data_IF_249052358527
#
_entry.id   IF_249052358527
#
_cell.length_a   1.000
_cell.length_b   1.000
_cell.length_c   1.000
_cell.angle_alpha   90.00
_cell.angle_beta   90.00
_cell.angle_gamma   90.00
#
_symmetry.space_group_name_H-M   'P 1'
#
loop_
_entity.id
_entity.type
_entity.pdbx_description
1 polymer ?
#
# COMPACT_ATOMS: atom_id res chain seq x y z
N UNK A 1 16.12 8.41 8.65
CA UNK A 1 15.32 9.66 9.06
C UNK A 1 14.21 9.56 8.45
N UNK A 2 12.72 10.22 9.28
CA UNK A 2 11.49 10.17 8.44
C UNK A 2 10.65 11.36 8.49
N UNK A 3 10.02 11.53 7.59
CA UNK A 3 9.31 12.69 7.84
C UNK A 3 7.99 12.79 6.82
N UNK A 4 6.80 13.05 7.67
CA UNK A 4 5.40 12.85 7.02
C UNK A 4 4.94 14.37 7.02
N UNK A 5 3.86 15.15 6.08
CA UNK A 5 3.34 15.80 6.02
C UNK A 5 1.70 15.24 5.31
N UNK A 6 0.63 15.72 6.52
CA UNK A 6 -0.70 15.53 6.29
C UNK A 6 -1.20 16.41 6.16
N UNK A 7 -2.42 16.84 5.72
CA UNK A 7 -3.24 17.46 4.82
C UNK A 7 -4.80 16.89 4.90
N UNK A 8 -5.75 17.18 5.60
CA UNK A 8 -7.33 17.41 5.22
C UNK A 8 -7.64 18.59 5.27
N UNK A 9 -9.06 18.12 4.30
CA UNK A 9 -9.80 19.42 3.51
C UNK A 9 -11.07 18.69 3.62
N UNK A 10 -12.28 19.10 4.17
CA UNK A 10 -13.60 19.07 3.79
C UNK A 10 -13.84 19.83 2.52
N UNK A 11 -15.06 19.00 2.05
CA UNK A 11 -15.37 19.89 0.60
C UNK A 11 -16.82 20.00 1.30
N UNK A 12 -17.49 20.62 1.29
CA UNK A 12 -18.80 21.23 0.84
C UNK A 12 -19.68 20.47 -0.12
N UNK A 13 -21.09 20.68 -0.25
CA UNK A 13 -21.95 20.28 -1.45
C UNK A 13 -21.88 21.10 -2.72
N UNK A 14 -20.52 19.99 -3.63
CA UNK A 14 -20.99 19.90 -4.82
C UNK A 14 -21.32 18.88 -5.70
N UNK A 15 -21.55 19.49 -7.14
CA UNK A 15 -22.30 19.03 -8.35
C UNK A 15 -22.21 17.49 -8.05
N UNK A 16 -21.27 17.16 -7.66
CA UNK A 16 -20.77 15.61 -7.20
C UNK A 16 -21.70 14.83 -6.29
N UNK A 17 -21.18 15.63 -5.07
CA UNK A 17 -21.51 14.92 -3.81
C UNK A 17 -22.48 15.93 -2.84
N UNK A 18 -23.48 15.64 -1.80
CA UNK A 18 -23.26 16.46 -0.66
C UNK A 18 -22.60 16.95 0.47
N UNK A 19 -21.13 16.35 0.28
CA UNK A 19 -19.93 16.14 1.11
C UNK A 19 -19.02 15.55 1.12
N UNK A 20 -17.26 15.69 0.90
CA UNK A 20 -16.64 15.20 0.67
C UNK A 20 -15.26 15.35 1.47
N UNK A 21 -14.43 14.17 2.41
CA UNK A 21 -13.46 14.14 2.72
C UNK A 21 -12.09 14.24 1.48
N UNK A 22 -11.27 15.02 1.68
CA UNK A 22 -9.40 14.20 1.12
C UNK A 22 -8.78 14.38 2.41
N UNK A 23 -7.90 13.62 2.33
CA UNK A 23 -7.29 13.06 2.94
C UNK A 23 -5.77 13.00 2.22
N UNK A 24 -4.78 13.41 2.57
CA UNK A 24 -3.41 13.38 1.69
C UNK A 24 -2.37 13.16 2.62
N UNK A 25 -1.27 12.37 2.12
CA UNK A 25 -0.42 12.21 3.30
C UNK A 25 1.34 12.29 2.39
N UNK A 26 2.05 13.12 2.10
CA UNK A 26 3.56 12.70 1.14
C UNK A 26 4.20 12.39 2.42
N UNK A 27 4.68 11.25 2.26
CA UNK A 27 5.88 10.89 3.25
C UNK A 27 7.55 10.90 2.54
N UNK A 28 8.63 11.20 3.10
CA UNK A 28 9.90 11.06 3.17
C UNK A 28 10.89 9.99 3.84
N UNK A 29 11.75 9.56 3.62
CA UNK A 29 11.99 8.79 3.97
C UNK A 29 13.90 8.58 3.76
N UNK A 30 15.07 9.12 4.65
CA UNK A 30 16.14 9.15 4.40
C UNK A 30 17.13 8.13 5.52
N UNK A 31 17.91 7.78 4.95
CA UNK A 31 19.21 6.43 5.54
C UNK A 31 20.00 7.41 6.02
N UNK A 32 20.45 8.21 7.18
CA UNK A 32 21.40 9.09 7.56
C UNK A 32 22.78 7.98 7.50
N UNK A 33 22.97 6.98 8.23
CA UNK A 33 24.17 6.31 8.53
C UNK A 33 23.51 4.49 8.62
N UNK A 34 24.23 3.73 8.18
CA UNK A 34 24.20 2.56 8.72
C UNK A 34 25.21 2.50 9.57
N UNK A 35 24.53 0.89 10.86
CA UNK A 35 25.80 0.69 11.97
C UNK A 35 26.69 -0.49 11.13
N UNK A 36 27.77 -0.68 11.19
CA UNK A 36 28.69 -1.44 10.91
C UNK A 36 28.61 -3.07 11.72
N UNK A 37 27.65 -3.19 12.79
CA UNK A 37 27.12 -4.32 12.86
C UNK A 37 26.34 -5.25 12.73
N UNK A 38 25.12 -4.58 11.75
CA UNK A 38 24.02 -4.99 11.01
C UNK A 38 24.02 -4.56 9.65
N UNK A 39 25.29 -4.64 9.12
CA UNK A 39 25.71 -3.95 7.72
C UNK A 39 25.46 -5.15 6.75
N UNK A 40 25.48 -5.79 7.32
CA UNK A 40 25.37 -7.42 6.36
C UNK A 40 24.30 -7.43 6.10
N UNK A 41 23.26 -6.86 6.73
CA UNK A 41 21.84 -7.39 6.52
C UNK A 41 21.26 -6.35 5.38
N UNK A 42 22.03 -5.48 5.03
CA UNK A 42 21.52 -4.03 4.26
C UNK A 42 21.49 -4.43 2.99
N UNK A 43 20.59 -4.60 2.41
CA UNK A 43 20.31 -4.56 0.78
C UNK A 43 21.06 -3.83 0.03
N UNK A 44 21.07 -2.57 0.56
CA UNK A 44 21.63 -1.19 -0.87
C UNK A 44 23.25 -1.74 -0.85
N UNK A 45 23.87 -2.64 -0.47
CA UNK A 45 25.15 -2.63 -0.79
C UNK A 45 25.47 -3.32 -2.67
N UNK A 46 26.50 -2.34 -2.81
CA UNK A 46 26.81 -2.61 -4.65
C UNK A 46 26.74 -3.90 -4.88
N UNK A 47 26.83 -5.49 -4.17
CA UNK A 47 26.54 -6.93 -4.38
C UNK A 47 25.15 -7.61 -4.91
N UNK A 48 24.59 -6.68 -3.98
CA UNK A 48 22.40 -6.64 -4.03
C UNK A 48 22.33 -6.34 -5.70
N UNK A 49 21.27 -7.73 -6.27
CA UNK A 49 21.08 -6.96 -7.75
C UNK A 49 19.11 -7.56 -7.55
N UNK A 50 18.14 -7.80 -6.65
CA UNK A 50 17.27 -7.13 -6.82
C UNK A 50 16.75 -6.34 -6.92
N UNK A 51 15.07 -6.62 -7.19
CA UNK A 51 14.44 -5.35 -7.80
C UNK A 51 14.18 -3.80 -6.70
N UNK A 52 13.98 -4.44 -5.12
CA UNK A 52 13.59 -3.98 -4.15
C UNK A 52 15.34 -3.37 -3.15
N UNK A 53 15.95 -3.19 -4.44
CA UNK A 53 17.30 -2.84 -3.71
C UNK A 53 17.15 -1.22 -3.21
N UNK A 54 17.15 -1.11 -1.49
CA UNK A 54 17.07 0.32 -1.33
C UNK A 54 18.33 1.84 -1.56
N UNK A 55 17.39 2.48 -1.68
CA UNK A 55 17.72 4.02 -2.13
C UNK A 55 18.65 4.74 -0.59
N UNK A 56 19.24 5.71 -0.87
CA UNK A 56 18.85 5.88 0.73
C UNK A 56 18.00 7.28 0.81
N UNK A 57 16.98 7.44 -0.22
CA UNK A 57 16.31 8.35 -0.31
C UNK A 57 14.97 7.48 -0.70
N UNK A 58 13.57 8.33 0.07
CA UNK A 58 12.17 7.11 -0.54
C UNK A 58 11.13 8.12 -0.31
N UNK A 59 10.54 8.48 -1.09
CA UNK A 59 9.01 9.18 -1.39
C UNK A 59 8.39 8.46 -1.67
N UNK A 60 6.69 8.86 -0.59
CA UNK A 60 5.58 8.39 -1.35
C UNK A 60 4.67 9.78 -1.20
N UNK A 61 3.16 8.85 -1.78
CA UNK A 61 2.13 9.65 -1.73
C UNK A 61 1.21 8.87 -1.42
N UNK A 62 -0.07 8.92 -0.21
CA UNK A 62 -1.07 8.47 0.11
C UNK A 62 -2.53 9.18 -0.07
N UNK A 63 -3.63 8.79 -0.77
CA UNK A 63 -4.44 10.07 -1.07
C UNK A 63 -6.30 9.05 -0.53
N UNK A 64 -6.82 9.69 -0.02
CA UNK A 64 -8.38 9.14 0.48
C UNK A 64 -9.00 10.38 -0.13
N UNK A 65 -10.14 9.69 -0.28
CA UNK A 65 -11.41 10.42 -0.78
C UNK A 65 -12.31 9.86 -0.15
N UNK A 66 -12.91 10.91 0.15
CA UNK A 66 -14.88 9.72 0.21
C UNK A 66 -15.94 10.87 -0.13
N UNK A 67 -16.34 11.05 -0.97
CA UNK A 67 -17.79 11.58 -1.20
C UNK A 67 -18.70 10.92 -0.44
N UNK A 68 -19.77 11.50 0.07
CA UNK A 68 -21.19 11.05 1.02
C UNK A 68 -22.32 12.09 0.26
N UNK A 69 -22.90 11.53 0.29
CA UNK A 69 -24.61 11.38 -0.11
C UNK A 69 -25.47 11.06 0.89
N UNK A 70 -25.96 12.23 1.49
CA UNK A 70 -27.34 12.52 2.03
C UNK A 70 -28.73 11.81 1.98
N UNK A 71 -29.08 10.86 2.72
CA UNK A 71 -30.86 10.91 2.62
C UNK A 71 -30.86 10.38 1.06
N UNK A 72 -30.20 9.65 0.59
CA UNK A 72 -30.38 9.20 -0.94
C UNK A 72 -32.25 8.35 -0.60
N UNK A 73 -32.49 7.15 0.36
CA UNK A 73 -33.36 7.22 0.63
C UNK A 73 -33.59 7.66 2.13
N UNK A 74 -34.82 7.37 2.42
CA UNK A 74 -35.26 7.84 3.90
C UNK A 74 -35.00 6.67 4.73
N UNK A 75 -33.48 7.47 5.89
CA UNK A 75 -32.72 7.06 6.63
C UNK A 75 -31.55 6.55 5.74
N UNK A 76 -31.05 6.91 4.85
CA UNK A 76 -30.26 6.21 3.86
C UNK A 76 -28.73 6.97 3.26
N UNK A 77 -27.82 6.81 4.13
CA UNK A 77 -26.50 8.06 3.42
C UNK A 77 -26.00 6.79 2.69
N UNK A 78 -25.51 7.43 1.89
CA UNK A 78 -24.00 6.76 0.68
C UNK A 78 -22.73 7.02 1.20
N UNK A 79 -21.72 6.37 0.91
CA UNK A 79 -20.38 6.91 0.63
C UNK A 79 -19.57 6.14 -0.44
N UNK A 80 -18.70 6.68 -1.12
CA UNK A 80 -17.86 5.75 -1.96
C UNK A 80 -16.31 6.20 -1.53
N UNK A 81 -16.31 5.99 -0.89
CA UNK A 81 -14.31 5.73 -0.06
C UNK A 81 -13.70 5.26 -1.81
N UNK A 82 -12.23 6.29 -2.24
CA UNK A 82 -11.10 5.76 -3.37
C UNK A 82 -10.24 6.15 -2.28
N UNK A 83 -8.81 5.19 -2.13
CA UNK A 83 -8.02 5.35 -1.70
C UNK A 83 -6.65 4.70 -3.19
N UNK A 84 -5.90 5.87 -2.83
CA UNK A 84 -4.57 5.43 -3.14
C UNK A 84 -3.48 5.54 -2.70
N UNK A 85 -2.70 4.04 -2.57
CA UNK A 85 -1.09 5.01 -1.97
C UNK A 85 0.04 4.22 -2.90
N UNK A 86 1.01 5.44 -3.62
CA UNK A 86 2.21 5.21 -4.36
C UNK A 86 3.42 5.37 -3.86
N UNK A 87 4.89 4.68 -4.54
CA UNK A 87 6.03 5.36 -4.03
C UNK A 87 6.28 6.12 -5.57
N UNK A 88 6.54 7.24 -5.12
CA UNK A 88 7.16 8.68 -5.97
C UNK A 88 8.00 7.83 -6.30
N UNK A 89 9.37 7.91 -5.96
CA UNK A 89 10.77 7.81 -6.16
C UNK A 89 11.59 6.98 -4.86
N UNK A 90 12.48 6.21 -5.21
CA UNK A 90 13.33 5.15 -4.34
C UNK A 90 12.67 4.17 -3.88
N UNK A 91 13.15 3.23 -3.11
CA UNK A 91 13.02 2.10 -2.26
C UNK A 91 13.34 2.35 -0.82
N UNK A 92 12.59 2.66 -0.39
CA UNK A 92 12.70 2.40 1.38
C UNK A 92 13.90 1.15 1.73
N UNK A 93 14.69 2.12 2.97
CA UNK A 93 15.83 1.34 3.01
C UNK A 93 14.88 0.85 4.77
N UNK A 94 13.77 0.81 4.64
CA UNK A 94 12.95 0.28 5.88
C UNK A 94 11.88 -0.71 5.60
N UNK A 95 11.53 -1.86 5.90
CA UNK A 95 10.76 -3.24 5.68
C UNK A 95 9.39 -2.17 5.46
N UNK A 96 8.36 -2.33 4.59
CA UNK A 96 7.48 -2.04 4.38
C UNK A 96 7.11 -0.24 4.07
N UNK A 97 8.47 -0.04 3.94
CA UNK A 97 8.47 1.95 3.45
C UNK A 97 8.18 1.75 1.44
N UNK A 98 7.61 0.65 1.49
CA UNK A 98 7.66 0.80 -0.04
C UNK A 98 8.57 0.91 -0.90
N UNK A 99 8.12 0.99 -2.23
CA UNK A 99 9.17 1.12 -3.32
C UNK A 99 8.87 2.08 -4.70
N UNK A 100 9.66 2.67 -5.53
CA UNK A 100 9.12 3.31 -6.43
C UNK A 100 8.08 2.37 -7.42
N UNK A 101 7.15 3.12 -8.11
CA UNK A 101 6.16 2.95 -8.92
C UNK A 101 5.54 1.57 -8.29
N UNK A 102 5.48 1.67 -7.23
CA UNK A 102 4.71 0.34 -6.31
C UNK A 102 3.85 0.88 -5.74
N UNK A 103 2.50 0.54 -5.17
CA UNK A 103 1.43 0.79 -4.70
C UNK A 103 0.38 -0.14 -4.09
N UNK A 104 -0.90 0.53 -3.99
CA UNK A 104 -1.77 0.02 -3.60
C UNK A 104 -3.07 0.57 -4.01
N UNK A 105 -4.22 0.33 -4.53
CA UNK A 105 -5.26 1.26 -4.62
C UNK A 105 -6.83 0.33 -3.77
N UNK A 106 -7.61 1.03 -3.40
CA UNK A 106 -8.94 0.74 -3.05
C UNK A 106 -9.89 1.39 -3.54
N UNK A 107 -11.07 0.77 -4.08
CA UNK A 107 -12.24 1.50 -4.36
C UNK A 107 -13.58 0.98 -3.69
N UNK A 108 -14.33 1.42 -2.55
CA UNK A 108 -15.46 1.10 -2.46
C UNK A 108 -17.00 1.69 -2.42
N UNK A 109 -17.63 1.48 -1.63
CA UNK A 109 -19.48 2.14 -1.73
C UNK A 109 -19.86 1.76 -0.27
N UNK A 110 -20.35 2.65 0.68
CA UNK A 110 -20.66 2.57 1.56
C UNK A 110 -22.17 2.51 1.55
N UNK A 111 -22.68 1.35 2.83
CA UNK A 111 -24.46 2.39 2.97
C UNK A 111 -24.59 2.39 4.32
N UNK A 112 -25.41 3.77 4.85
CA UNK A 112 -25.25 3.93 6.14
C UNK A 112 -26.87 3.88 6.47
N UNK A 113 -27.57 2.91 6.98
CA UNK A 113 -28.83 2.73 7.30
C UNK A 113 -29.13 3.22 9.07
N UNK A 114 -30.12 3.89 8.99
CA UNK A 114 -30.73 4.86 10.15
C UNK A 114 -29.52 4.85 11.52
N UNK A 115 -28.02 4.90 10.60
CA UNK A 115 -27.18 5.21 11.23
C UNK A 115 -26.59 3.83 12.05
N UNK A 116 -27.38 3.00 12.24
CA UNK A 116 -27.38 1.54 12.82
C UNK A 116 -26.76 0.30 12.39
N UNK A 117 -26.90 0.15 10.72
CA UNK A 117 -26.62 -0.63 9.91
C UNK A 117 -25.42 0.30 8.86
N UNK A 118 -24.31 -0.65 8.69
CA UNK A 118 -23.38 -0.21 8.28
C UNK A 118 -23.15 -1.48 7.52
N UNK A 119 -22.96 -1.12 6.37
CA UNK A 119 -22.53 -2.31 4.97
C UNK A 119 -21.59 -1.42 3.85
N UNK A 120 -20.32 -1.99 4.34
CA UNK A 120 -19.19 -1.82 2.71
C UNK A 120 -19.02 -2.76 1.79
N UNK A 121 -18.92 -1.90 0.54
CA UNK A 121 -18.57 -3.17 -0.73
C UNK A 121 -16.95 -2.34 -0.76
N UNK A 122 -16.19 -3.15 -1.06
CA UNK A 122 -15.24 -2.49 -1.22
C UNK A 122 -14.21 -3.65 -1.88
N UNK A 123 -12.93 -3.24 -3.48
CA UNK A 123 -12.22 -3.59 -3.91
C UNK A 123 -10.75 -3.09 -3.64
N UNK A 124 -9.88 -3.79 -3.87
CA UNK A 124 -8.55 -3.71 -3.05
C UNK A 124 -7.37 -4.21 -4.08
N UNK A 125 -6.72 -3.42 -4.71
CA UNK A 125 -5.28 -4.21 -5.26
C UNK A 125 -4.33 -3.47 -5.46
N UNK A 126 -3.20 -4.35 -5.46
CA UNK A 126 -2.20 -3.77 -5.50
C UNK A 126 -1.20 -3.73 -6.97
N UNK A 127 -0.63 -2.88 -7.41
CA UNK A 127 0.34 -2.66 -8.52
C UNK A 127 1.77 -2.63 -7.96
N UNK A 128 2.67 -2.58 -9.04
CA UNK A 128 4.28 -2.72 -8.55
C UNK A 128 5.16 -3.54 -9.63
N UNK A 129 6.30 -3.25 -10.23
CA UNK A 129 7.42 -4.21 -10.86
C UNK A 129 7.20 -5.43 -10.29
N UNK A 130 6.67 -6.41 -10.88
CA UNK A 130 7.45 -7.68 -10.32
C UNK A 130 7.75 -8.14 -11.77
N UNK A 131 9.67 -8.47 -10.64
CA UNK A 131 10.31 -8.85 -11.85
C UNK A 131 10.20 -11.09 -11.87
N UNK A 132 9.94 -11.11 -13.58
CA UNK A 132 9.50 -13.13 -13.36
C UNK A 132 10.93 -13.11 -13.10
N UNK A 133 10.98 -13.98 -11.94
CA UNK A 133 12.05 -14.54 -11.37
C UNK A 133 11.86 -15.75 -11.81
N UNK A 134 12.74 -16.32 -12.69
CA UNK A 134 12.81 -17.79 -13.41
C UNK A 134 13.85 -18.28 -12.59
N UNK A 135 14.55 -18.03 -11.57
CA UNK A 135 15.51 -18.01 -10.62
C UNK A 135 15.06 -17.06 -9.24
N UNK A 136 14.48 -17.40 -8.41
CA UNK A 136 14.57 -16.90 -6.62
C UNK A 136 15.34 -17.72 -6.33
N UNK A 137 16.38 -16.90 -5.73
CA UNK A 137 17.39 -16.90 -4.83
C UNK A 137 17.01 -17.92 -3.38
N UNK A 138 15.67 -19.03 -3.45
CA UNK A 138 16.20 -20.07 -2.52
C UNK A 138 14.89 -20.90 -2.29
N UNK A 139 15.09 -22.36 -2.43
CA UNK A 139 14.44 -23.56 -1.91
C UNK A 139 15.09 -25.08 -2.61
N UNK A 140 15.79 -25.45 -1.79
CA UNK A 140 16.34 -26.58 -1.70
C UNK A 140 16.45 -27.34 -3.13
N UNK A 141 17.02 -26.44 -4.23
CA UNK A 141 16.88 -27.35 -5.26
C UNK A 141 18.36 -26.39 -6.07
N UNK A 142 18.72 -27.15 -7.26
CA UNK A 142 19.30 -26.48 -8.29
C UNK A 142 18.10 -25.65 -9.72
N UNK A 143 17.24 -25.63 -8.99
CA UNK A 143 16.21 -24.64 -9.95
C UNK A 143 15.40 -23.83 -9.12
N UNK A 144 15.65 -22.37 -8.36
CA UNK A 144 15.29 -22.02 -7.82
C UNK A 144 13.23 -21.68 -8.10
N UNK A 145 12.67 -21.38 -6.63
CA UNK A 145 11.46 -21.20 -6.17
C UNK A 145 10.93 -19.55 -7.34
N UNK A 146 9.27 -20.20 -7.15
CA UNK A 146 8.75 -18.87 -8.26
C UNK A 146 8.64 -17.47 -7.66
N UNK A 147 9.37 -16.60 -6.90
CA UNK A 147 9.53 -15.85 -6.43
C UNK A 147 8.47 -14.67 -6.11
N UNK A 148 6.94 -16.00 -5.78
CA UNK A 148 6.18 -15.14 -4.76
C UNK A 148 5.96 -15.00 -3.48
N UNK A 149 6.96 -16.11 -2.75
CA UNK A 149 7.08 -15.77 -1.36
C UNK A 149 8.31 -15.00 -0.82
N UNK A 150 7.83 -14.16 0.22
CA UNK A 150 9.06 -13.35 0.46
C UNK A 150 9.32 -14.28 1.74
N UNK A 151 11.30 -14.33 1.67
CA UNK A 151 11.55 -15.15 2.35
C UNK A 151 12.79 -13.84 2.69
N UNK A 152 12.31 -13.18 3.89
CA UNK A 152 13.29 -12.09 4.46
C UNK A 152 14.77 -13.03 5.11
N UNK A 153 15.03 -14.62 4.66
CA UNK A 153 15.44 -15.43 5.28
C UNK A 153 16.13 -16.06 4.19
N UNK A 154 16.61 -15.70 3.32
CA UNK A 154 17.34 -16.00 2.00
C UNK A 154 18.55 -15.70 2.32
N UNK A 155 19.24 -16.99 3.29
CA UNK A 155 21.26 -16.58 3.03
C UNK A 155 21.73 -16.19 1.61
N UNK A 156 21.55 -16.44 0.65
CA UNK A 156 21.65 -15.54 -0.43
C UNK A 156 21.41 -14.38 -0.59
N UNK A 157 20.95 -13.85 0.28
CA UNK A 157 20.60 -12.10 -0.20
C UNK A 157 20.48 -11.63 -2.13
N UNK A 158 20.72 -12.56 -2.84
CA UNK A 158 20.82 -11.89 -3.91
C UNK A 158 20.07 -11.53 -4.62
N UNK A 159 18.52 -11.51 -4.68
CA UNK A 159 17.73 -11.57 -5.80
C UNK A 159 15.80 -11.40 -4.44
N UNK A 160 15.52 -10.58 -4.86
CA UNK A 160 14.24 -10.27 -4.45
C UNK A 160 14.13 -9.84 -5.47
N UNK A 161 12.39 -10.68 -6.07
CA UNK A 161 11.74 -10.56 -7.06
C UNK A 161 10.58 -9.42 -7.20
N UNK A 162 10.19 -8.65 -6.52
CA UNK A 162 9.10 -8.04 -6.22
C UNK A 162 9.74 -6.66 -5.27
N UNK A 163 9.36 -5.79 -5.69
CA UNK A 163 9.97 -4.14 -4.55
C UNK A 163 9.35 -4.30 -3.83
N UNK A 164 8.57 -5.28 -3.16
CA UNK A 164 7.83 -4.67 -1.78
C UNK A 164 6.78 -4.24 -1.74
N UNK A 165 5.63 -3.90 -1.73
CA UNK A 165 4.25 -3.22 -1.30
C UNK A 165 4.06 -2.57 -0.10
N UNK A 166 3.28 -1.17 -0.79
CA UNK A 166 2.62 -0.60 0.84
C UNK A 166 1.43 -1.97 1.29
N UNK A 167 0.92 -1.29 2.83
CA UNK A 167 0.29 -1.64 3.45
C UNK A 167 -1.21 -0.49 3.20
N UNK A 168 -2.33 -1.11 2.37
CA UNK A 168 -3.11 -0.31 2.24
C UNK A 168 -3.76 0.02 3.29
N UNK A 169 -4.36 1.98 3.53
CA UNK A 169 -4.66 2.38 4.44
C UNK A 169 -6.16 1.63 4.40
N UNK A 170 -6.40 0.36 4.50
CA UNK A 170 -7.72 0.32 3.95
C UNK A 170 -8.16 -1.50 4.40
N UNK A 171 -7.47 -1.93 5.32
CA UNK A 171 -7.68 -2.93 6.03
C UNK A 171 -6.95 -4.40 5.44
N UNK A 172 -7.59 -3.75 3.88
CA UNK A 172 -7.20 -5.27 3.17
C UNK A 172 -5.61 -5.33 2.32
N UNK A 173 -4.82 -6.60 2.72
CA UNK A 173 -3.33 -5.66 1.83
C UNK A 173 -3.53 -7.30 0.53
N UNK A 174 -3.76 -6.14 -0.89
CA UNK A 174 -2.81 -7.15 -1.65
C UNK A 174 -1.52 -6.75 -1.37
N UNK A 175 -0.62 -7.58 -1.33
CA UNK A 175 1.00 -7.26 -1.29
C UNK A 175 1.41 -7.38 -2.24
N UNK A 176 0.72 -7.87 -3.42
CA UNK A 176 1.29 -8.43 -4.77
C UNK A 176 0.43 -8.01 -5.53
N UNK A 177 1.22 -7.54 -7.22
CA UNK A 177 -0.17 -7.70 -8.60
C UNK A 177 -0.49 -8.36 -8.99
N UNK A 178 -1.72 -8.22 -9.35
CA UNK A 178 -2.95 -9.37 -10.02
C UNK A 178 -3.40 -10.02 -8.78
N UNK A 179 -3.55 -9.73 -7.23
CA UNK A 179 -3.69 -10.34 -6.30
C UNK A 179 -5.60 -10.02 -5.45
N UNK A 180 -5.82 -9.24 -6.25
CA UNK A 180 -6.82 -8.07 -5.98
C UNK A 180 -8.07 -8.66 -4.67
N UNK A 181 -8.34 -8.25 -4.14
CA UNK A 181 -9.51 -8.84 -3.32
C UNK A 181 -10.91 -7.94 -2.98
N UNK A 182 -12.03 -8.79 -3.20
CA UNK A 182 -13.14 -8.25 -2.51
C UNK A 182 -13.41 -8.25 -1.25
N UNK A 183 -13.73 -7.41 -0.29
CA UNK A 183 -14.29 -7.15 1.01
C UNK A 183 -15.86 -6.52 1.01
N UNK A 184 -16.73 -8.10 2.08
CA UNK A 184 -18.04 -6.98 2.08
C UNK A 184 -18.22 -6.97 3.89
N UNK A 185 -18.09 -6.09 4.15
CA UNK A 185 -18.62 -5.52 6.08
C UNK A 185 -19.55 -5.29 5.84
N UNK A 186 -20.21 -5.66 7.14
CA UNK A 186 -21.59 -5.28 7.72
C UNK A 186 -21.21 -4.88 9.36
N UNK A 187 -21.62 -3.96 9.89
CA UNK A 187 -21.56 -3.74 10.89
C UNK A 187 -22.87 -3.15 11.63
N UNK A 188 -23.38 -3.55 12.92
CA UNK A 188 -24.38 -3.32 13.38
C UNK A 188 -24.17 -2.47 14.81
N UNK A 189 -24.84 -1.70 15.37
CA UNK A 189 -24.57 -1.01 16.24
C UNK A 189 -25.90 -0.84 17.27
N UNK A 190 -26.08 -1.49 17.89
CA UNK A 190 -27.09 -1.58 19.06
C UNK A 190 -27.62 -0.61 20.03
#
# INVERSE_FOLDING_TARGET
>A
MHWTLNGLLTLPKTPLSDSATLLAELYYSNLLSLDDKNEALYKGKGTYRGIDQPTRDNWGLAVNFTPTWYQVFPGVDLNAPVSVNVGLDGVSPVSGGGAKDTGNYAIGVGAIVYNKYFVDLKYVDAFGQTDKCNTSGVSTGPNGGDGSTPNAFSGNENYACYAGGYSSFSGGGATTEDRGAVYLTMKTTF
#
